data_IF_003371964463
#
_entry.id   IF_003371964463
#
_cell.length_a   1.000
_cell.length_b   1.000
_cell.length_c   1.000
_cell.angle_alpha   90.00
_cell.angle_beta   90.00
_cell.angle_gamma   90.00
#
_symmetry.space_group_name_H-M   'P 1'
#
loop_
_entity.id
_entity.type
_entity.pdbx_description
1 polymer ?
#
# COMPACT_ATOMS: atom_id res chain seq x y z
N UNK A 1 16.82 21.42 68.69
CA UNK A 1 16.99 21.88 66.99
C UNK A 1 16.33 20.39 66.38
N UNK A 2 15.84 20.57 65.55
CA UNK A 2 15.61 19.64 64.14
C UNK A 2 15.46 20.22 63.14
N UNK A 3 16.86 19.68 62.39
CA UNK A 3 16.90 20.27 61.19
C UNK A 3 16.37 19.25 60.30
N UNK A 4 15.55 19.88 59.22
CA UNK A 4 14.92 18.82 58.33
C UNK A 4 15.94 18.68 57.32
N UNK A 5 16.06 17.69 56.50
CA UNK A 5 17.10 17.45 55.46
C UNK A 5 16.97 18.31 54.20
N UNK A 6 17.54 19.53 53.68
CA UNK A 6 16.85 20.10 52.78
C UNK A 6 17.99 19.33 51.42
N UNK A 7 17.16 18.84 50.67
CA UNK A 7 17.79 18.20 49.41
C UNK A 7 17.79 19.24 48.03
N UNK A 8 19.04 19.52 47.69
CA UNK A 8 19.12 20.59 46.63
C UNK A 8 18.36 19.82 45.43
N UNK A 9 17.78 20.90 44.71
CA UNK A 9 17.01 20.81 43.96
C UNK A 9 17.52 20.62 42.36
N UNK A 10 18.73 20.65 42.45
CA UNK A 10 20.17 20.81 41.18
C UNK A 10 20.49 19.29 40.79
N UNK A 11 20.02 18.28 41.50
CA UNK A 11 20.04 17.09 40.72
C UNK A 11 18.75 16.92 39.86
N UNK A 12 18.01 17.81 39.31
CA UNK A 12 17.24 17.23 38.33
C UNK A 12 17.65 16.99 36.95
N UNK A 13 18.61 15.64 37.07
CA UNK A 13 18.53 15.05 35.51
C UNK A 13 17.77 15.36 34.76
N UNK A 14 18.61 15.90 34.03
CA UNK A 14 17.43 16.48 32.74
C UNK A 14 17.07 14.58 32.30
N UNK A 15 15.88 14.74 32.07
CA UNK A 15 14.92 13.44 31.60
C UNK A 15 15.22 13.61 30.58
N UNK A 16 15.99 13.29 29.52
CA UNK A 16 15.88 12.62 28.15
C UNK A 16 14.19 12.18 28.09
N UNK A 17 13.94 12.74 27.12
CA UNK A 17 12.49 12.50 27.03
C UNK A 17 12.64 10.90 26.02
N UNK A 18 11.71 9.79 27.27
CA UNK A 18 11.70 8.25 26.78
C UNK A 18 11.36 8.35 25.39
N UNK A 19 11.58 8.25 24.63
CA UNK A 19 10.96 7.73 23.29
C UNK A 19 10.19 6.49 23.37
N UNK A 20 9.19 6.62 24.20
CA UNK A 20 8.67 5.70 24.05
C UNK A 20 8.21 4.97 22.27
N UNK A 21 8.71 3.59 22.12
CA UNK A 21 8.82 3.19 21.13
C UNK A 21 7.24 3.43 20.35
N UNK A 22 6.34 3.45 20.82
CA UNK A 22 5.39 4.09 20.33
C UNK A 22 4.44 5.64 20.33
N UNK A 23 6.16 6.70 20.47
CA UNK A 23 5.35 7.69 20.51
C UNK A 23 5.42 8.55 19.61
N UNK A 24 3.95 8.77 18.72
CA UNK A 24 4.46 9.50 17.41
C UNK A 24 3.90 9.01 15.94
N UNK A 25 3.69 7.75 15.75
CA UNK A 25 2.90 7.22 14.41
C UNK A 25 1.89 8.34 14.59
N UNK A 26 1.66 9.36 13.53
CA UNK A 26 0.60 9.47 12.87
C UNK A 26 -0.11 8.40 11.59
N UNK A 27 -1.40 8.26 12.51
CA UNK A 27 -1.94 7.03 11.96
C UNK A 27 -1.98 7.60 10.48
N UNK A 28 -0.83 6.91 9.39
CA UNK A 28 -0.89 7.09 8.20
C UNK A 28 -1.99 6.25 7.19
N UNK A 29 -2.62 6.89 6.27
CA UNK A 29 -3.22 5.70 5.34
C UNK A 29 -2.19 5.07 4.34
N UNK A 30 -2.16 3.80 4.74
CA UNK A 30 -1.19 3.09 3.79
C UNK A 30 -1.78 2.75 2.79
N UNK A 31 -1.38 2.49 1.89
CA UNK A 31 -2.28 2.09 0.20
C UNK A 31 -1.46 0.32 0.55
N UNK A 32 -2.32 0.00 -0.09
CA UNK A 32 -2.36 -1.73 -0.30
C UNK A 32 -1.66 -1.63 -1.97
N UNK A 33 -0.33 -2.63 -2.29
CA UNK A 33 0.35 -2.84 -3.01
C UNK A 33 -0.80 -3.74 -3.87
N UNK A 34 -1.26 -3.41 -5.32
CA UNK A 34 -2.18 -4.33 -6.19
C UNK A 34 -1.55 -4.40 -7.23
N UNK A 35 -1.08 -5.48 -7.76
CA UNK A 35 -0.55 -6.23 -9.11
C UNK A 35 -1.83 -6.93 -9.89
N UNK A 36 -1.52 -6.93 -11.41
CA UNK A 36 -2.96 -7.30 -12.14
C UNK A 36 -1.67 -8.52 -12.63
N UNK A 37 -1.92 -9.68 -12.84
CA UNK A 37 -1.41 -10.70 -13.93
C UNK A 37 -1.95 -11.45 -15.16
N UNK A 38 -1.93 -10.61 -16.57
CA UNK A 38 -2.52 -11.39 -17.05
C UNK A 38 -1.96 -12.52 -17.37
N UNK A 39 -2.87 -13.85 -17.70
CA UNK A 39 -2.10 -15.28 -18.39
C UNK A 39 -2.17 -15.00 -19.64
N UNK A 40 -1.14 -15.82 -20.59
CA UNK A 40 -1.77 -16.24 -22.07
C UNK A 40 -2.83 -16.71 -22.09
N UNK A 41 -3.45 -17.08 -23.43
CA UNK A 41 -4.82 -18.20 -23.41
C UNK A 41 -3.90 -19.41 -23.74
N UNK A 42 -4.86 -20.58 -22.72
CA UNK A 42 -4.57 -21.78 -22.70
C UNK A 42 -4.62 -22.54 -23.76
N UNK A 43 -4.26 -23.87 -24.21
CA UNK A 43 -4.31 -24.60 -25.10
C UNK A 43 -5.93 -24.90 -25.74
N UNK A 44 -6.46 -24.77 -24.87
CA UNK A 44 -7.98 -24.83 -25.13
C UNK A 44 -9.15 -23.95 -25.81
N UNK A 45 -8.51 -23.08 -25.18
CA UNK A 45 -9.04 -21.77 -25.19
C UNK A 45 -8.93 -21.12 -26.76
N UNK A 46 -6.90 -21.58 -27.16
CA UNK A 46 -6.75 -21.42 -28.53
C UNK A 46 -7.71 -22.14 -29.29
N UNK A 47 -7.92 -23.56 -29.14
CA UNK A 47 -8.73 -23.95 -29.83
C UNK A 47 -10.07 -23.92 -30.30
N UNK A 48 -10.44 -23.03 -29.02
CA UNK A 48 -12.13 -22.54 -29.22
C UNK A 48 -12.34 -21.38 -29.73
N UNK A 49 -11.07 -20.86 -30.71
CA UNK A 49 -10.89 -19.57 -30.97
C UNK A 49 -11.10 -18.10 -30.39
N UNK A 50 -10.87 -18.42 -29.25
CA UNK A 50 -10.81 -17.12 -28.30
C UNK A 50 -10.52 -16.36 -28.09
N UNK A 51 -11.12 -14.78 -27.92
CA UNK A 51 -10.39 -13.84 -28.61
C UNK A 51 -9.75 -13.32 -27.06
N UNK A 52 -8.22 -12.52 -27.39
CA UNK A 52 -7.89 -11.70 -26.34
C UNK A 52 -8.65 -10.43 -26.08
N UNK A 53 -9.14 -10.37 -24.85
CA UNK A 53 -10.00 -9.69 -24.16
C UNK A 53 -9.44 -8.43 -23.83
N UNK A 54 -7.86 -8.78 -22.73
CA UNK A 54 -7.12 -7.82 -22.21
C UNK A 54 -5.98 -7.64 -22.58
N UNK A 55 -5.04 -5.70 -22.82
CA UNK A 55 -4.38 -5.75 -23.43
C UNK A 55 -3.26 -5.23 -22.07
N UNK A 56 -2.15 -4.92 -21.62
CA UNK A 56 -0.99 -4.93 -21.25
C UNK A 56 -0.18 -3.69 -21.68
N UNK A 57 -1.06 -2.37 -21.65
CA UNK A 57 0.09 -0.80 -22.68
C UNK A 57 1.03 -0.79 -21.45
N UNK A 58 0.72 -0.70 -20.36
CA UNK A 58 2.24 -0.19 -19.93
C UNK A 58 2.04 -1.24 -18.20
N UNK A 59 2.53 -0.43 -17.04
CA UNK A 59 3.06 -1.98 -16.04
C UNK A 59 2.27 -1.36 -15.08
N UNK A 60 1.08 -0.42 -15.20
CA UNK A 60 0.52 -0.04 -13.96
C UNK A 60 -1.32 -0.07 -14.76
N UNK A 61 -1.33 -0.23 -15.73
CA UNK A 61 -2.35 -0.22 -16.80
C UNK A 61 -3.04 -1.78 -17.55
N UNK A 62 -4.07 -2.42 -17.10
CA UNK A 62 -4.76 -2.74 -18.30
C UNK A 62 -5.73 -2.36 -18.51
N UNK A 63 -6.28 -2.75 -20.08
CA UNK A 63 -7.20 -2.52 -21.11
C UNK A 63 -8.10 -3.56 -21.54
N UNK A 64 -9.33 -3.46 -20.99
CA UNK A 64 -10.47 -4.48 -21.33
C UNK A 64 -10.95 -4.31 -22.74
N UNK A 65 -10.26 -4.53 -24.04
CA UNK A 65 -10.58 -4.82 -25.05
C UNK A 65 -11.73 -5.32 -25.39
N UNK A 66 -12.91 -5.54 -25.01
CA UNK A 66 -14.11 -6.15 -25.11
C UNK A 66 -14.41 -6.84 -26.59
N UNK A 67 -14.38 -8.52 -27.08
CA UNK A 67 -14.54 -8.73 -28.17
C UNK A 67 -16.16 -8.24 -28.73
N UNK A 68 -17.06 -7.94 -27.89
CA UNK A 68 -18.31 -7.72 -28.73
C UNK A 68 -18.09 -6.35 -28.60
N UNK A 69 -17.88 -5.65 -29.44
CA UNK A 69 -17.35 -4.58 -29.96
C UNK A 69 -18.81 -3.43 -29.88
N UNK A 70 -19.98 -3.65 -28.93
CA UNK A 70 -21.20 -2.55 -28.15
C UNK A 70 -20.67 -2.07 -26.99
N UNK A 71 -19.49 -2.37 -26.35
CA UNK A 71 -18.97 -1.30 -25.20
C UNK A 71 -17.43 -0.41 -25.70
N UNK A 72 -17.30 0.56 -25.20
CA UNK A 72 -15.88 0.93 -25.47
C UNK A 72 -14.70 0.33 -24.55
N UNK A 73 -13.77 0.50 -24.92
CA UNK A 73 -12.28 -0.47 -24.30
C UNK A 73 -12.54 0.43 -22.82
N UNK A 74 -12.50 -0.23 -21.92
CA UNK A 74 -12.05 0.26 -20.80
C UNK A 74 -10.48 0.00 -20.18
N UNK A 75 -10.09 1.11 -19.21
CA UNK A 75 -9.19 1.11 -18.56
C UNK A 75 -8.89 1.00 -17.21
N UNK A 76 -8.45 -0.01 -16.90
CA UNK A 76 -8.20 0.06 -15.06
C UNK A 76 -6.46 0.30 -14.69
N UNK A 77 -6.63 1.04 -13.47
CA UNK A 77 -5.20 1.55 -13.15
C UNK A 77 -5.15 0.69 -11.45
N UNK A 78 -3.70 -0.07 -11.26
CA UNK A 78 -3.74 -0.54 -10.29
C UNK A 78 -2.32 -0.19 -9.50
#
# INVERSE_FOLDING_TARGET
>A
MVGTPVTPASKMIQRTPSTTPGGGTRVREEKILVTVRVRPLSRREQALYDLIAWDCPDDHTILFKNPNQERPPTSYKF
#
